data_IF_100594631081
#
_entry.id   IF_100594631081
#
_cell.length_a   1.000
_cell.length_b   1.000
_cell.length_c   1.000
_cell.angle_alpha   90.00
_cell.angle_beta   90.00
_cell.angle_gamma   90.00
#
_symmetry.space_group_name_H-M   'P 1'
#
loop_
_entity.id
_entity.type
_entity.pdbx_description
1 polymer ?
#
# COMPACT_ATOMS: atom_id res chain seq x y z
N UNK A 1 8.82 22.90 -35.53
CA UNK A 1 9.06 24.27 -35.52
C UNK A 1 7.86 25.04 -35.67
N UNK A 2 7.38 25.74 -34.99
CA UNK A 2 6.53 27.18 -35.56
C UNK A 2 7.14 28.34 -34.98
N UNK A 3 6.56 29.06 -35.26
CA UNK A 3 6.98 30.67 -34.55
C UNK A 3 6.22 31.07 -33.54
N UNK A 4 6.81 31.87 -32.79
CA UNK A 4 6.27 33.02 -31.91
C UNK A 4 5.98 34.17 -33.04
N UNK A 5 4.98 35.16 -32.51
CA UNK A 5 5.17 36.65 -32.57
C UNK A 5 5.38 37.09 -31.09
N UNK A 6 6.75 38.20 -30.92
CA UNK A 6 6.56 38.84 -29.22
C UNK A 6 5.94 40.30 -29.73
N UNK A 7 5.54 40.93 -28.30
CA UNK A 7 5.74 42.74 -28.67
C UNK A 7 6.19 42.69 -27.43
N UNK A 8 6.74 44.16 -27.07
CA UNK A 8 7.06 44.64 -26.04
C UNK A 8 6.14 45.69 -25.35
N UNK A 9 6.26 46.16 -24.62
CA UNK A 9 6.55 47.73 -24.17
C UNK A 9 6.39 48.05 -22.67
N UNK A 10 8.21 48.77 -22.42
CA UNK A 10 8.59 49.72 -21.49
C UNK A 10 8.21 49.89 -20.08
N UNK A 11 9.19 50.14 -19.35
CA UNK A 11 9.15 51.00 -18.17
C UNK A 11 9.08 52.43 -18.20
N UNK A 12 8.01 52.90 -17.24
CA UNK A 12 8.69 54.18 -16.96
C UNK A 12 7.60 54.11 -15.46
N UNK A 13 7.66 54.86 -14.43
CA UNK A 13 8.65 55.35 -13.60
C UNK A 13 8.45 56.72 -12.99
N UNK A 14 9.06 57.41 -12.02
CA UNK A 14 8.44 58.21 -11.42
C UNK A 14 7.64 58.69 -10.64
N UNK A 15 7.51 59.45 -9.28
CA UNK A 15 8.36 60.57 -8.57
C UNK A 15 7.70 60.66 -7.17
N UNK A 16 8.17 61.27 -6.04
CA UNK A 16 7.80 61.56 -5.05
C UNK A 16 7.14 62.47 -4.15
N UNK A 17 5.98 62.81 -3.69
CA UNK A 17 5.48 64.10 -3.78
C UNK A 17 5.01 64.17 -1.63
N UNK A 18 5.73 65.37 -1.27
CA UNK A 18 5.68 65.11 0.48
C UNK A 18 4.42 66.35 0.97
N UNK A 19 3.34 66.26 1.85
CA UNK A 19 2.87 67.10 2.16
C UNK A 19 2.84 67.24 3.69
N UNK A 20 3.40 68.39 3.96
CA UNK A 20 3.36 68.32 5.50
C UNK A 20 1.79 68.47 5.86
N UNK A 21 1.36 68.24 7.45
CA UNK A 21 0.12 68.75 7.80
C UNK A 21 0.59 68.49 9.23
N UNK A 22 0.66 68.93 10.61
CA UNK A 22 0.68 68.75 11.59
C UNK A 22 -0.34 69.31 12.45
N UNK A 23 -0.89 68.56 13.30
CA UNK A 23 -1.65 68.64 14.38
C UNK A 23 -1.47 68.45 16.12
N UNK A 24 -1.76 69.04 16.65
CA UNK A 24 -1.52 68.41 18.27
C UNK A 24 -1.87 67.15 18.56
N UNK A 25 -0.89 66.54 19.96
CA UNK A 25 -1.00 65.56 20.41
C UNK A 25 -1.48 65.89 21.61
N UNK A 26 -2.91 65.73 22.20
CA UNK A 26 -3.48 65.29 23.41
C UNK A 26 -3.19 63.99 24.10
N UNK A 27 -2.73 64.06 24.97
CA UNK A 27 -2.31 62.42 26.36
C UNK A 27 -2.89 61.61 26.20
N UNK A 28 -2.62 60.33 25.88
CA UNK A 28 -3.97 59.70 25.77
C UNK A 28 -3.01 58.54 26.94
N UNK A 29 -4.10 58.45 27.91
CA UNK A 29 -3.92 57.77 29.28
C UNK A 29 -4.35 55.87 28.26
N UNK A 30 -3.03 55.74 28.61
CA UNK A 30 -2.56 53.92 28.36
C UNK A 30 -4.02 53.38 29.67
N UNK A 31 -4.37 52.80 28.78
CA UNK A 31 -5.45 51.56 29.35
C UNK A 31 -4.96 50.03 29.03
N UNK A 32 -4.25 49.76 29.92
CA UNK A 32 -4.23 48.25 30.05
C UNK A 32 -4.83 47.59 29.25
N UNK A 33 -4.77 46.45 28.32
CA UNK A 33 -6.38 45.55 28.06
C UNK A 33 -5.83 44.65 29.11
N UNK A 34 -7.45 43.74 29.80
CA UNK A 34 -7.05 42.75 30.65
C UNK A 34 -6.87 41.77 29.72
N UNK A 35 -6.34 40.70 30.58
CA UNK A 35 -5.65 39.57 29.39
C UNK A 35 -6.68 38.49 29.74
N UNK A 36 -7.69 38.42 28.45
CA UNK A 36 -8.80 37.12 28.74
C UNK A 36 -8.02 35.99 28.44
N UNK A 37 -8.08 34.98 29.72
CA UNK A 37 -7.97 33.83 29.31
C UNK A 37 -8.34 33.00 28.54
N UNK A 38 -7.84 32.58 27.33
CA UNK A 38 -8.18 31.66 26.14
C UNK A 38 -8.42 30.70 26.71
N UNK A 39 -9.89 30.11 26.59
CA UNK A 39 -9.87 28.09 27.10
C UNK A 39 -8.68 27.34 26.53
N UNK A 40 -7.77 26.83 27.85
CA UNK A 40 -6.67 25.34 26.76
C UNK A 40 -7.50 24.38 25.60
N UNK A 41 -6.89 24.46 24.85
CA UNK A 41 -7.85 23.51 23.94
C UNK A 41 -6.45 21.93 24.59
N UNK A 42 -7.61 21.35 24.59
CA UNK A 42 -6.36 20.05 25.51
C UNK A 42 -6.44 19.12 24.07
N UNK A 43 -4.99 19.19 23.34
CA UNK A 43 -4.45 18.26 22.27
C UNK A 43 -5.04 16.90 22.93
N UNK A 44 -5.72 16.23 22.49
CA UNK A 44 -5.73 14.74 22.43
C UNK A 44 -4.95 14.05 22.05
N UNK A 45 -4.35 13.49 22.89
CA UNK A 45 -3.08 12.78 22.33
C UNK A 45 -3.38 11.31 20.68
N UNK A 46 -2.60 11.23 19.94
CA UNK A 46 -2.68 11.07 18.74
C UNK A 46 -3.03 9.32 18.75
N UNK A 47 -3.88 8.63 18.11
CA UNK A 47 -4.40 7.49 18.46
C UNK A 47 -3.02 6.67 18.59
N UNK A 48 -2.79 5.96 19.66
CA UNK A 48 -1.41 4.75 19.75
C UNK A 48 -2.01 3.39 18.98
N UNK A 49 -1.29 3.72 17.50
CA UNK A 49 -1.79 2.05 16.71
C UNK A 49 -0.87 1.31 17.53
N UNK A 50 -1.28 0.32 17.85
CA UNK A 50 -0.64 -0.90 18.47
C UNK A 50 0.21 -1.50 17.00
N UNK A 51 1.72 -1.21 17.58
CA UNK A 51 2.79 -2.01 16.50
C UNK A 51 2.60 -3.77 16.49
N UNK A 52 2.30 -3.70 15.15
CA UNK A 52 1.83 -4.91 14.93
C UNK A 52 2.64 -6.14 15.62
N UNK A 53 1.95 -6.92 16.24
CA UNK A 53 2.50 -8.68 16.47
C UNK A 53 4.17 -9.05 16.06
N UNK A 54 4.09 -9.26 14.89
CA UNK A 54 5.15 -9.13 13.41
C UNK A 54 5.26 -7.97 12.61
N UNK A 55 6.37 -8.96 12.44
CA UNK A 55 7.72 -7.81 11.81
C UNK A 55 7.07 -7.96 10.31
N UNK A 56 6.35 -6.50 9.54
CA UNK A 56 5.96 -6.75 8.10
C UNK A 56 7.55 -6.39 7.38
N UNK A 57 7.90 -7.56 6.09
CA UNK A 57 8.41 -6.23 5.04
C UNK A 57 7.95 -6.20 3.31
N UNK A 58 8.22 -5.31 3.24
CA UNK A 58 7.81 -5.48 1.59
C UNK A 58 9.16 -6.18 0.67
N UNK A 59 8.70 -6.78 0.17
CA UNK A 59 9.44 -7.82 -0.76
C UNK A 59 8.80 -8.14 -2.48
N UNK A 60 9.22 -7.13 -3.10
CA UNK A 60 8.77 -7.06 -4.68
C UNK A 60 9.46 -7.59 -5.27
N UNK A 61 10.67 -8.04 -5.30
CA UNK A 61 11.69 -8.32 -6.30
C UNK A 61 12.50 -9.51 -5.87
N UNK A 62 11.47 -10.79 -6.05
CA UNK A 62 11.77 -12.26 -6.21
C UNK A 62 12.80 -12.75 -5.50
N UNK A 63 14.21 -12.13 -6.54
CA UNK A 63 15.60 -12.22 -6.56
C UNK A 63 16.60 -11.68 -5.28
N UNK A 64 15.84 -10.15 -4.98
CA UNK A 64 16.33 -9.24 -3.78
C UNK A 64 15.59 -10.24 -2.51
N UNK A 65 15.11 -10.78 -2.25
CA UNK A 65 14.38 -11.46 -1.23
C UNK A 65 15.08 -12.27 -0.42
N UNK A 66 15.18 -12.65 0.98
CA UNK A 66 15.25 -13.53 1.96
C UNK A 66 14.36 -14.81 1.60
N UNK A 67 15.34 -15.83 1.89
CA UNK A 67 14.53 -17.33 1.52
C UNK A 67 13.46 -16.99 2.90
N UNK A 68 12.26 -17.97 2.08
CA UNK A 68 10.83 -17.74 3.33
C UNK A 68 10.15 -18.89 2.81
N UNK A 69 9.78 -19.14 3.78
CA UNK A 69 8.40 -20.45 3.25
C UNK A 69 7.06 -19.92 2.77
N UNK A 70 6.67 -19.87 1.76
CA UNK A 70 5.41 -19.41 0.50
C UNK A 70 4.18 -19.98 1.42
N UNK A 71 3.26 -19.56 1.84
CA UNK A 71 1.77 -19.58 2.15
C UNK A 71 1.31 -20.60 1.36
N UNK A 72 1.21 -20.12 -0.35
CA UNK A 72 0.60 -21.12 -1.05
C UNK A 72 1.30 -22.25 -1.59
N UNK A 73 2.53 -22.48 -1.34
CA UNK A 73 2.83 -23.83 -1.20
C UNK A 73 2.30 -25.18 -0.30
N UNK A 74 1.90 -24.53 1.54
CA UNK A 74 1.66 -25.21 2.08
C UNK A 74 0.10 -25.63 1.79
N UNK A 75 -0.40 -24.70 1.29
CA UNK A 75 -1.78 -25.35 0.75
C UNK A 75 -1.93 -25.82 -0.68
N UNK A 76 -0.86 -26.41 -1.01
CA UNK A 76 -0.50 -27.28 -2.03
C UNK A 76 -0.73 -26.32 -3.61
N UNK A 77 -0.45 -25.18 -3.52
CA UNK A 77 -0.54 -24.20 -4.93
C UNK A 77 -2.35 -23.89 -5.24
N UNK A 78 -3.15 -24.22 -4.54
CA UNK A 78 -4.43 -23.81 -4.92
C UNK A 78 -5.08 -23.00 -5.13
N UNK A 79 -5.90 -22.67 -6.52
CA UNK A 79 -6.07 -21.29 -6.96
C UNK A 79 -7.35 -20.84 -6.85
N UNK A 80 -8.30 -21.46 -6.08
CA UNK A 80 -9.35 -21.16 -5.49
C UNK A 80 -9.37 -20.73 -4.11
N UNK A 81 -9.93 -19.19 -4.07
CA UNK A 81 -9.99 -18.78 -3.07
C UNK A 81 -10.93 -19.00 -1.54
N UNK A 82 -10.78 -19.25 -0.84
CA UNK A 82 -11.13 -20.08 0.30
C UNK A 82 -10.33 -19.38 2.10
N UNK A 83 -10.80 -20.73 3.42
CA UNK A 83 -9.92 -20.53 3.94
C UNK A 83 -9.16 -21.96 4.45
N UNK A 84 -7.83 -21.35 5.32
CA UNK A 84 -7.04 -22.58 4.94
C UNK A 84 -6.32 -22.88 6.48
N UNK A 85 -5.94 -23.87 7.00
CA UNK A 85 -5.52 -24.02 8.17
C UNK A 85 -3.95 -24.36 7.86
N UNK A 86 -2.81 -23.49 8.29
CA UNK A 86 -1.44 -23.54 7.93
C UNK A 86 -0.47 -23.62 9.28
N UNK A 87 0.09 -24.44 9.10
CA UNK A 87 1.09 -24.82 10.76
C UNK A 87 2.74 -24.09 9.82
N UNK A 88 2.74 -23.30 10.48
CA UNK A 88 4.25 -22.42 9.64
C UNK A 88 5.33 -23.04 10.67
N UNK A 89 6.72 -22.94 10.16
CA UNK A 89 7.87 -22.57 11.20
C UNK A 89 7.81 -21.57 12.15
N UNK A 90 8.03 -21.80 13.17
CA UNK A 90 8.08 -20.36 14.03
C UNK A 90 9.79 -19.44 13.88
N UNK A 91 10.46 -19.99 13.11
CA UNK A 91 11.85 -19.32 13.08
C UNK A 91 12.53 -19.12 11.68
N UNK A 92 10.70 -18.79 11.13
CA UNK A 92 11.56 -18.46 9.35
C UNK A 92 10.58 -17.21 9.19
N UNK A 93 10.63 -16.49 8.34
CA UNK A 93 9.98 -15.40 7.91
C UNK A 93 9.15 -16.52 6.38
N UNK A 94 8.03 -16.27 6.86
CA UNK A 94 6.83 -16.51 5.73
C UNK A 94 6.63 -15.08 4.69
N UNK A 95 6.11 -15.82 3.49
CA UNK A 95 5.65 -14.63 2.34
C UNK A 95 4.42 -15.45 2.33
N UNK A 96 3.71 -14.12 1.90
CA UNK A 96 2.31 -14.62 1.43
C UNK A 96 2.37 -13.39 -0.38
N UNK A 97 1.62 -14.55 -0.80
CA UNK A 97 1.73 -13.26 -2.06
C UNK A 97 0.13 -14.05 -2.81
N UNK A 98 -0.55 -12.82 -3.39
CA UNK A 98 -1.47 -12.72 -4.46
C UNK A 98 -1.27 -12.16 -5.40
N UNK A 99 -1.99 -13.07 -6.60
CA UNK A 99 -1.49 -12.23 -8.31
C UNK A 99 -2.97 -12.55 -9.25
N UNK A 100 -2.95 -11.45 -9.70
CA UNK A 100 -4.08 -11.74 -11.02
C UNK A 100 -3.44 -11.45 -12.60
N UNK A 101 -4.14 -12.39 -13.11
CA UNK A 101 -3.16 -12.16 -14.86
C UNK A 101 -3.71 -11.62 -15.70
N UNK A 102 -3.69 -11.24 -16.83
CA UNK A 102 -4.31 -10.95 -18.11
C UNK A 102 -3.51 -11.50 -19.09
N UNK A 103 -4.19 -11.62 -20.06
CA UNK A 103 -3.52 -12.34 -21.78
C UNK A 103 -2.86 -10.73 -22.08
N UNK A 104 -2.85 -9.89 -21.64
CA UNK A 104 -1.57 -8.66 -22.49
C UNK A 104 -1.32 -7.35 -21.28
N UNK A 105 -0.22 -6.34 -21.07
CA UNK A 105 0.15 -5.80 -20.94
C UNK A 105 -1.14 -4.63 -20.99
N UNK A 106 -1.26 -4.47 -21.98
CA UNK A 106 -2.95 -3.15 -22.04
C UNK A 106 -3.93 -3.62 -21.65
N UNK A 107 -4.56 -4.82 -21.62
CA UNK A 107 -5.51 -5.15 -20.58
C UNK A 107 -5.02 -5.13 -18.93
N UNK A 108 -4.00 -5.51 -18.70
CA UNK A 108 -3.27 -5.66 -17.19
C UNK A 108 -3.28 -3.80 -16.95
N UNK A 109 -3.11 -2.90 -18.08
CA UNK A 109 -3.26 -1.65 -17.25
C UNK A 109 -4.33 -0.85 -17.78
N UNK A 110 -5.12 -1.17 -18.74
CA UNK A 110 -6.48 -0.59 -18.41
C UNK A 110 -7.58 -0.92 -16.95
N UNK A 111 -7.21 -1.86 -16.37
CA UNK A 111 -7.99 -2.44 -15.41
C UNK A 111 -7.64 -2.31 -13.89
N UNK A 112 -6.46 -2.07 -13.89
CA UNK A 112 -5.09 -1.58 -12.77
C UNK A 112 -6.22 -0.12 -11.86
N UNK A 113 -7.16 0.14 -12.38
CA UNK A 113 -7.86 1.19 -11.52
C UNK A 113 -9.19 0.81 -10.74
N UNK A 114 -9.45 -0.90 -10.87
CA UNK A 114 -11.05 -1.09 -10.41
C UNK A 114 -10.40 -2.53 -9.43
N UNK A 115 -8.94 -2.42 -9.11
CA UNK A 115 -8.61 -3.66 -8.33
C UNK A 115 -8.41 -3.39 -6.59
N UNK A 116 -8.66 -3.75 -5.98
CA UNK A 116 -8.60 -3.43 -4.91
C UNK A 116 -8.02 -4.58 -3.78
N UNK A 117 -6.73 -4.35 -3.62
CA UNK A 117 -6.43 -4.71 -2.62
C UNK A 117 -6.59 -5.08 -0.86
N UNK A 118 -6.76 -6.42 -0.73
CA UNK A 118 -6.39 -6.78 0.76
C UNK A 118 -5.26 -6.96 1.33
N UNK A 119 -4.63 -6.96 2.38
CA UNK A 119 -4.08 -7.55 3.11
C UNK A 119 -3.90 -7.17 4.45
N UNK A 120 -4.47 -8.01 5.68
CA UNK A 120 -4.80 -7.67 6.75
C UNK A 120 -4.28 -8.89 7.84
N UNK A 121 -3.67 -8.39 8.78
CA UNK A 121 -3.53 -9.56 9.98
C UNK A 121 -4.04 -8.97 11.06
N UNK A 122 -5.02 -10.60 11.88
CA UNK A 122 -5.81 -10.17 12.75
C UNK A 122 -6.61 -9.19 12.76
N UNK A 123 -7.32 -9.19 11.73
CA UNK A 123 -8.52 -8.08 11.40
C UNK A 123 -7.79 -6.39 11.22
N UNK A 124 -6.64 -6.03 11.66
CA UNK A 124 -5.83 -4.75 11.07
C UNK A 124 -5.17 -4.86 9.75
N UNK A 125 -5.56 -3.81 8.92
CA UNK A 125 -5.16 -3.27 7.68
C UNK A 125 -3.76 -3.24 7.68
N UNK A 126 -2.63 -3.66 6.49
CA UNK A 126 -1.40 -3.48 6.27
C UNK A 126 -1.13 -3.65 5.14
N UNK A 127 -2.12 -3.37 4.28
CA UNK A 127 -2.09 -2.89 2.78
C UNK A 127 -1.27 -1.45 2.97
N UNK A 128 -0.06 -1.82 1.41
CA UNK A 128 0.54 -0.50 1.08
C UNK A 128 0.68 -0.62 -0.56
N UNK A 129 0.33 0.50 -1.26
CA UNK A 129 0.63 0.11 -2.32
C UNK A 129 2.32 0.18 -2.64
N UNK A 130 3.22 -0.03 -1.86
CA UNK A 130 4.23 -0.32 -2.32
C UNK A 130 4.69 -1.44 -2.56
N UNK A 131 3.78 -2.33 -1.74
CA UNK A 131 3.41 -3.82 -2.42
C UNK A 131 3.16 -4.30 -3.62
N UNK A 132 2.74 -3.68 -4.35
CA UNK A 132 2.11 -3.61 -5.90
C UNK A 132 3.21 -3.92 -6.75
N UNK A 133 3.09 -4.75 -7.14
CA UNK A 133 4.41 -5.51 -8.14
C UNK A 133 3.42 -5.97 -9.34
N UNK A 134 4.22 -5.06 -10.77
CA UNK A 134 4.14 -5.99 -12.06
C UNK A 134 5.18 -6.98 -12.30
N UNK A 135 4.66 -7.94 -12.79
CA UNK A 135 5.88 -9.06 -13.50
C UNK A 135 4.64 -9.27 -14.70
N UNK A 136 5.67 -8.79 -16.01
CA UNK A 136 5.76 -9.46 -17.40
C UNK A 136 6.02 -10.63 -17.60
N UNK A 137 5.55 -11.67 -17.99
CA UNK A 137 5.75 -13.05 -18.59
C UNK A 137 6.77 -12.75 -19.53
N UNK A 138 7.49 -13.98 -19.68
CA UNK A 138 8.10 -14.40 -21.71
C UNK A 138 7.40 -14.11 -22.49
N UNK A 139 8.01 -13.47 -23.65
CA UNK A 139 6.71 -13.56 -25.04
C UNK A 139 6.90 -15.01 -25.57
N UNK A 140 5.35 -15.27 -25.79
CA UNK A 140 5.40 -16.81 -26.66
C UNK A 140 5.91 -16.44 -28.08
N UNK A 141 6.28 -17.29 -28.23
CA UNK A 141 6.85 -17.35 -29.40
C UNK A 141 5.58 -18.42 -30.20
N UNK A 142 4.99 -19.08 -29.93
CA UNK A 142 3.83 -19.90 -30.59
C UNK A 142 2.61 -18.95 -30.60
N UNK A 143 2.31 -18.85 -29.39
CA UNK A 143 0.77 -17.51 -29.64
C UNK A 143 0.75 -16.44 -30.13
N UNK A 144 2.51 -16.06 -30.21
CA UNK A 144 2.22 -14.50 -30.37
C UNK A 144 2.03 -13.70 -29.58
N UNK A 145 1.60 -13.88 -28.01
CA UNK A 145 0.99 -13.37 -26.96
C UNK A 145 1.92 -13.30 -26.18
N UNK A 146 2.13 -12.41 -24.66
CA UNK A 146 2.57 -12.13 -23.73
C UNK A 146 1.53 -11.75 -22.55
N UNK A 147 1.66 -12.58 -21.72
CA UNK A 147 0.67 -12.26 -20.27
C UNK A 147 1.51 -11.49 -19.66
N UNK A 148 0.38 -10.75 -18.77
CA UNK A 148 1.22 -9.72 -17.94
C UNK A 148 0.24 -9.73 -16.43
N UNK A 149 0.81 -9.37 -15.16
CA UNK A 149 -0.30 -10.03 -13.70
C UNK A 149 0.59 -9.06 -13.00
N UNK A 150 0.08 -8.91 -12.05
CA UNK A 150 -0.22 -7.66 -10.91
C UNK A 150 -0.41 -8.51 -9.43
N UNK A 151 0.23 -8.40 -8.76
CA UNK A 151 0.45 -9.09 -7.82
C UNK A 151 0.98 -7.75 -6.32
N UNK A 152 0.39 -8.21 -4.71
CA UNK A 152 1.03 -8.17 -3.52
C UNK A 152 1.43 -8.96 -3.43
N UNK A 153 2.75 -8.86 -2.82
CA UNK A 153 3.72 -9.53 -1.58
C UNK A 153 4.26 -9.07 -0.49
N UNK A 154 3.77 -9.51 0.29
CA UNK A 154 4.65 -9.73 1.98
C UNK A 154 5.25 -10.60 2.38
N UNK A 155 6.60 -10.01 3.41
CA UNK A 155 6.96 -10.98 4.21
C UNK A 155 7.51 -10.40 5.34
N UNK A 156 6.27 -12.23 6.55
CA UNK A 156 5.85 -11.54 7.50
C UNK A 156 6.50 -12.28 8.70
N UNK A 157 7.13 -11.78 10.06
CA UNK A 157 8.06 -12.41 10.34
C UNK A 157 8.43 -12.04 11.94
N UNK A 158 8.99 -12.88 12.81
CA UNK A 158 8.52 -12.69 14.26
C UNK A 158 7.94 -13.77 15.03
N UNK A 159 6.96 -14.62 14.35
CA UNK A 159 6.87 -15.68 14.49
C UNK A 159 6.86 -16.03 16.22
N UNK A 160 5.72 -16.44 16.61
CA UNK A 160 5.86 -17.05 18.54
C UNK A 160 4.80 -18.28 18.05
N UNK A 161 5.49 -19.38 18.78
CA UNK A 161 5.08 -20.94 18.97
C UNK A 161 3.95 -20.85 19.60
N UNK A 162 3.08 -21.08 18.88
CA UNK A 162 1.12 -21.35 19.03
C UNK A 162 0.70 -19.65 19.85
N UNK A 163 1.06 -18.71 19.27
CA UNK A 163 0.35 -17.35 18.96
C UNK A 163 -0.35 -17.85 17.44
N UNK A 164 -1.58 -17.67 17.57
CA UNK A 164 -2.27 -18.33 16.19
C UNK A 164 -2.81 -17.29 15.84
N UNK A 165 -2.63 -16.88 14.45
CA UNK A 165 -2.61 -15.61 13.45
C UNK A 165 -3.86 -15.93 12.63
N UNK A 166 -4.62 -14.64 11.92
CA UNK A 166 -5.56 -15.01 10.80
C UNK A 166 -4.97 -13.48 9.69
N UNK A 167 -4.32 -14.24 8.30
CA UNK A 167 -4.12 -13.36 7.92
C UNK A 167 -5.29 -13.47 6.59
N UNK A 168 -5.46 -12.36 6.28
CA UNK A 168 -6.39 -12.17 4.69
C UNK A 168 -6.15 -11.38 4.01
N UNK A 169 -5.73 -11.93 2.62
CA UNK A 169 -5.36 -11.60 1.76
C UNK A 169 -5.74 -11.90 0.12
N UNK A 170 -5.69 -10.65 -0.46
CA UNK A 170 -6.28 -10.80 -1.68
C UNK A 170 -6.56 -9.61 -2.43
N UNK A 171 -7.63 -9.52 -3.91
CA UNK A 171 -8.21 -8.75 -4.58
C UNK A 171 -9.80 -8.96 -4.89
N UNK A 172 -10.39 -7.40 -5.14
CA UNK A 172 -11.66 -7.85 -5.68
C UNK A 172 -12.01 -6.89 -6.71
N UNK A 173 -12.59 -6.53 -7.56
CA UNK A 173 -13.21 -5.34 -8.51
C UNK A 173 -13.54 -4.59 -8.20
N UNK A 174 -14.05 -3.15 -8.40
CA UNK A 174 -15.25 -2.20 -8.31
C UNK A 174 -16.08 -2.34 -8.71
N UNK A 175 -15.95 -2.32 -9.93
CA UNK A 175 -16.28 -2.46 -11.88
C UNK A 175 -16.04 -3.78 -12.04
N UNK A 176 -16.97 -4.37 -14.17
CA UNK A 176 -16.76 -5.63 -14.26
C UNK A 176 -15.48 -5.13 -14.89
N UNK A 177 -14.87 -6.39 -15.14
CA UNK A 177 -13.27 -6.36 -15.79
C UNK A 177 -12.99 -7.78 -16.45
N UNK A 178 -12.28 -7.18 -17.93
CA UNK A 178 -12.03 -8.45 -18.64
C UNK A 178 -10.60 -8.83 -18.76
N UNK A 179 -10.25 -10.26 -18.07
CA UNK A 179 -8.87 -10.71 -18.20
C UNK A 179 -8.43 -11.09 -19.80
N UNK A 180 -9.07 -10.87 -20.58
CA UNK A 180 -8.48 -11.12 -21.97
C UNK A 180 -8.94 -12.73 -22.57
N UNK A 181 -9.69 -13.60 -20.81
CA UNK A 181 -9.81 -14.39 -21.19
C UNK A 181 -11.65 -15.03 -20.93
N UNK A 182 -11.89 -14.09 -20.03
CA UNK A 182 -12.92 -14.28 -19.70
C UNK A 182 -13.21 -12.60 -18.79
N UNK A 183 -14.91 -12.44 -18.89
CA UNK A 183 -15.10 -11.23 -18.04
C UNK A 183 -15.02 -11.35 -16.69
N UNK A 184 -15.29 -10.91 -15.28
CA UNK A 184 -14.78 -10.82 -14.16
C UNK A 184 -15.76 -9.79 -14.15
N UNK A 185 -17.13 -9.87 -13.11
CA UNK A 185 -18.07 -9.16 -12.80
C UNK A 185 -17.91 -8.43 -12.17
N UNK A 186 -18.56 -7.13 -11.61
CA UNK A 186 -18.20 -6.38 -10.63
C UNK A 186 -18.19 -7.21 -9.08
N UNK A 187 -17.72 -6.84 -7.97
CA UNK A 187 -17.83 -7.87 -7.15
C UNK A 187 -17.00 -9.29 -7.02
N UNK A 188 -16.44 -9.44 -8.71
CA UNK A 188 -15.89 -10.69 -7.87
C UNK A 188 -14.50 -10.69 -6.83
N UNK A 189 -14.38 -11.38 -6.17
CA UNK A 189 -13.16 -11.34 -5.65
C UNK A 189 -12.13 -13.13 -5.72
N UNK A 190 -11.02 -12.59 -5.17
CA UNK A 190 -10.07 -13.98 -4.74
C UNK A 190 -9.70 -13.54 -3.55
N UNK A 191 -10.01 -14.22 -2.39
CA UNK A 191 -9.49 -13.50 -1.29
C UNK A 191 -8.97 -14.97 -0.71
N UNK A 192 -8.04 -15.28 0.50
CA UNK A 192 -7.61 -16.42 0.67
C UNK A 192 -7.64 -15.67 2.48
N UNK A 193 -8.03 -16.44 3.11
CA UNK A 193 -7.88 -16.76 4.64
C UNK A 193 -6.92 -17.64 5.00
N UNK A 194 -5.53 -17.17 5.99
CA UNK A 194 -4.84 -18.55 6.32
C UNK A 194 -4.89 -18.58 7.73
N UNK A 195 -5.64 -19.32 8.51
CA UNK A 195 -5.50 -19.58 10.19
C UNK A 195 -4.09 -19.73 10.12
N UNK A 196 -3.18 -19.09 10.83
CA UNK A 196 -1.48 -19.78 10.92
C UNK A 196 -1.32 -20.12 12.25
N UNK A 197 -1.03 -21.07 12.69
CA UNK A 197 -0.40 -21.70 13.73
C UNK A 197 1.45 -21.55 13.86
N UNK A 198 2.31 -21.01 14.71
CA UNK A 198 3.45 -21.32 14.35
C UNK A 198 3.84 -21.99 15.45
N UNK A 199 4.81 -23.85 14.55
CA UNK A 199 4.88 -24.61 15.41
C UNK A 199 6.78 -24.72 15.64
N UNK A 200 7.28 -25.03 16.57
CA UNK A 200 8.75 -25.48 16.19
C UNK A 200 8.70 -26.06 14.73
N UNK A 201 10.46 -25.55 14.58
CA UNK A 201 10.74 -26.28 13.23
C UNK A 201 10.71 -28.16 13.30
N UNK A 202 10.39 -29.27 12.49
CA UNK A 202 10.88 -30.12 13.08
C UNK A 202 12.52 -30.50 13.13
N UNK A 203 12.72 -31.44 14.44
CA UNK A 203 13.85 -31.39 14.69
C UNK A 203 14.36 -32.91 13.97
N UNK A 204 15.73 -32.60 12.53
CA UNK A 204 16.26 -33.63 11.80
C UNK A 204 16.25 -34.53 12.29
N UNK A 205 15.51 -36.01 12.31
CA UNK A 205 15.53 -37.11 12.87
C UNK A 205 16.84 -37.66 11.72
N UNK A 206 18.17 -38.14 13.18
CA UNK A 206 19.58 -38.66 12.62
C UNK A 206 19.51 -40.11 11.79
N UNK A 207 19.62 -39.87 10.47
CA UNK A 207 20.32 -40.90 9.55
C UNK A 207 20.58 -42.07 10.42
N UNK A 208 20.12 -43.29 10.22
CA UNK A 208 21.14 -44.69 11.24
C UNK A 208 22.17 -45.27 10.51
#
# INVERSE_FOLDING_TARGET
>A
MRQFPGFLYKLVGSILIILLAGCSFPSRTVVTPALTSAPLVSETPPPVIPEPPLAISICSVESECPPVVLLDDMIGRVVEAGTYNVSIPNDKPVRVRVMWWTASPTIMVDNLAHIHWIFEIDGQDYFSPDMVVQYLAPYDEENKTQADSVSISATIDGWKVNEPHTIRVGYYFDESVNDGWQDNPAGFSQIFIYNVTPVLPETPTPEP
#
